data_IF_134822533472
#
_entry.id   IF_134822533472
#
_cell.length_a   1.000
_cell.length_b   1.000
_cell.length_c   1.000
_cell.angle_alpha   90.00
_cell.angle_beta   90.00
_cell.angle_gamma   90.00
#
_symmetry.space_group_name_H-M   'P 1'
#
loop_
_entity.id
_entity.type
_entity.pdbx_description
1 polymer ?
#
# COMPACT_ATOMS: atom_id res chain seq x y z
N UNK A 1 -11.19 -10.05 5.42
CA UNK A 1 -11.84 -9.38 3.99
C UNK A 1 -11.60 -8.85 3.08
N UNK A 2 -11.44 -9.22 2.12
CA UNK A 2 -10.92 -8.10 0.92
C UNK A 2 -12.13 -8.16 0.20
N UNK A 3 -11.96 -6.94 -1.08
CA UNK A 3 -12.84 -6.52 -1.74
C UNK A 3 -13.47 -7.52 -2.56
N UNK A 4 -12.97 -8.56 -3.39
CA UNK A 4 -13.89 -9.69 -3.69
C UNK A 4 -14.59 -10.15 -2.95
N UNK A 5 -14.69 -10.18 -1.47
CA UNK A 5 -15.97 -10.41 -1.03
C UNK A 5 -16.99 -9.91 -0.41
N UNK A 6 -16.76 -8.03 -1.02
CA UNK A 6 -17.68 -7.01 -1.03
C UNK A 6 -19.05 -7.62 -1.48
N UNK A 7 -19.13 -7.89 -2.70
CA UNK A 7 -20.82 -8.63 -3.04
C UNK A 7 -21.27 -9.52 -2.30
N UNK A 8 -20.59 -10.45 -1.47
CA UNK A 8 -21.04 -11.53 -0.80
C UNK A 8 -21.54 -10.90 0.45
N UNK A 9 -20.81 -9.71 1.13
CA UNK A 9 -21.41 -9.34 2.54
C UNK A 9 -22.32 -8.11 2.35
N UNK A 10 -22.20 -7.69 1.12
CA UNK A 10 -23.52 -6.91 0.94
C UNK A 10 -24.78 -7.82 0.81
N UNK A 11 -24.86 -9.01 0.46
CA UNK A 11 -25.91 -10.25 0.29
C UNK A 11 -26.68 -10.11 1.78
N UNK A 12 -24.83 -10.57 2.54
CA UNK A 12 -25.35 -10.78 3.77
C UNK A 12 -26.22 -10.26 4.51
N UNK A 13 -25.69 -8.84 4.49
CA UNK A 13 -26.24 -7.41 5.18
C UNK A 13 -27.09 -7.30 4.74
N UNK A 14 -28.04 -7.34 3.46
CA UNK A 14 -29.31 -6.84 3.14
C UNK A 14 -30.17 -7.56 3.34
N UNK A 15 -29.97 -9.44 4.33
CA UNK A 15 -30.80 -10.41 4.79
C UNK A 15 -31.24 -9.61 6.53
N UNK A 16 -30.63 -8.41 7.11
CA UNK A 16 -30.68 -7.96 8.07
C UNK A 16 -32.10 -7.11 7.67
N UNK A 17 -32.79 -7.25 8.91
CA UNK A 17 -34.61 -6.69 8.60
C UNK A 17 -33.95 -5.50 9.27
N UNK A 18 -34.89 -4.67 8.58
CA UNK A 18 -35.27 -3.08 8.76
C UNK A 18 -35.24 -3.22 10.75
N UNK A 19 -34.87 -1.85 11.08
CA UNK A 19 -34.60 -2.06 12.74
C UNK A 19 -34.75 -2.64 13.37
N UNK A 20 -33.82 -3.97 13.55
CA UNK A 20 -33.60 -4.62 14.21
C UNK A 20 -32.29 -4.80 14.68
N UNK A 21 -31.98 -5.04 16.21
CA UNK A 21 -30.69 -4.83 16.31
C UNK A 21 -29.37 -6.29 15.76
N UNK A 22 -28.11 -6.07 15.55
CA UNK A 22 -27.63 -6.69 14.85
C UNK A 22 -26.55 -6.93 15.16
N UNK A 23 -25.67 -7.62 15.77
CA UNK A 23 -24.37 -8.26 15.68
C UNK A 23 -23.29 -8.62 14.57
N UNK A 24 -22.83 -7.96 14.76
CA UNK A 24 -21.53 -8.09 13.14
C UNK A 24 -19.88 -8.42 14.08
N UNK A 25 -19.52 -9.96 13.99
CA UNK A 25 -18.94 -10.83 14.65
C UNK A 25 -17.69 -10.29 13.24
N UNK A 26 -16.41 -9.68 13.22
CA UNK A 26 -15.46 -9.82 12.36
C UNK A 26 -14.37 -10.80 12.95
N UNK A 27 -14.79 -12.21 12.24
CA UNK A 27 -13.65 -12.84 12.39
C UNK A 27 -11.92 -12.67 11.76
N UNK A 28 -12.23 -11.97 11.04
CA UNK A 28 -10.96 -11.49 10.48
C UNK A 28 -10.04 -10.66 10.87
N UNK A 29 -8.79 -10.81 10.30
CA UNK A 29 -7.27 -10.35 10.80
C UNK A 29 -7.09 -9.31 10.26
N UNK A 30 -7.93 -8.79 8.64
CA UNK A 30 -7.58 -7.87 7.86
C UNK A 30 -8.69 -7.31 7.44
N UNK A 31 -8.94 -6.48 6.73
CA UNK A 31 -10.44 -5.89 5.75
C UNK A 31 -9.83 -4.50 5.77
N UNK A 32 -9.74 -4.82 4.08
CA UNK A 32 -9.09 -3.84 2.98
C UNK A 32 -10.58 -2.73 2.59
N UNK A 33 -10.41 -1.80 2.41
CA UNK A 33 -10.98 -0.13 2.31
C UNK A 33 -12.48 -0.80 1.82
N UNK A 34 -12.37 -1.15 0.80
CA UNK A 34 -13.56 -1.48 -0.16
C UNK A 34 -14.88 -2.59 1.00
N UNK A 35 -14.60 -3.21 1.63
CA UNK A 35 -15.37 -3.74 2.82
C UNK A 35 -15.27 -3.15 3.86
N UNK A 36 -14.51 -2.67 4.06
CA UNK A 36 -14.95 -1.38 5.68
C UNK A 36 -15.95 -0.40 4.90
N UNK A 37 -15.56 -0.06 4.30
CA UNK A 37 -16.56 1.11 3.66
C UNK A 37 -18.35 0.33 3.46
N UNK A 38 -18.24 -0.76 3.18
CA UNK A 38 -19.15 -1.39 2.42
C UNK A 38 -19.87 -1.61 3.86
N UNK A 39 -19.35 -1.94 4.85
CA UNK A 39 -19.85 -2.17 6.39
C UNK A 39 -20.26 -1.01 7.04
N UNK A 40 -19.56 0.07 6.76
CA UNK A 40 -19.69 1.29 7.13
C UNK A 40 -21.22 1.70 7.09
N UNK A 41 -21.05 1.92 5.56
CA UNK A 41 -22.26 2.27 4.65
C UNK A 41 -23.62 1.64 5.25
N UNK A 42 -23.63 0.09 5.32
CA UNK A 42 -24.88 -0.40 5.90
C UNK A 42 -24.98 -0.15 7.16
N UNK A 43 -24.22 0.03 8.04
CA UNK A 43 -24.50 0.32 9.32
C UNK A 43 -25.02 1.76 9.51
N UNK A 44 -24.60 2.65 9.20
CA UNK A 44 -24.95 3.80 8.79
C UNK A 44 -26.18 4.16 8.06
N UNK A 45 -26.92 3.32 7.50
CA UNK A 45 -28.24 3.44 6.45
C UNK A 45 -29.21 2.50 7.70
N UNK A 46 -28.82 1.36 8.37
CA UNK A 46 -29.26 0.71 9.49
C UNK A 46 -29.48 1.24 10.67
N UNK A 47 -29.04 2.13 10.67
CA UNK A 47 -28.84 2.70 12.41
C UNK A 47 -29.99 4.00 12.06
N UNK A 48 -29.70 4.62 10.86
CA UNK A 48 -30.87 5.62 10.44
C UNK A 48 -32.11 5.50 10.10
N UNK A 49 -32.34 3.51 10.19
CA UNK A 49 -33.49 3.10 9.90
C UNK A 49 -34.12 2.61 11.57
N UNK A 50 -33.53 3.23 13.00
CA UNK A 50 -33.89 2.66 13.63
C UNK A 50 -33.39 1.24 14.65
N UNK A 51 -32.24 0.67 13.48
CA UNK A 51 -31.89 -0.46 14.40
C UNK A 51 -30.72 -0.35 15.28
N UNK A 52 -29.89 -1.22 15.37
CA UNK A 52 -28.70 -0.81 16.12
C UNK A 52 -27.94 -2.23 15.64
N UNK A 53 -26.24 -1.73 16.12
CA UNK A 53 -25.44 -2.90 15.03
C UNK A 53 -23.97 -2.42 16.26
N UNK A 54 -23.75 -3.94 16.60
CA UNK A 54 -22.48 -4.31 17.47
C UNK A 54 -21.77 -4.75 16.65
N UNK A 55 -20.67 -4.02 16.54
CA UNK A 55 -19.41 -5.10 16.22
C UNK A 55 -18.66 -5.44 17.20
N UNK A 56 -18.13 -6.93 16.99
CA UNK A 56 -17.77 -8.03 18.03
C UNK A 56 -16.25 -8.34 17.27
N UNK A 57 -15.08 -8.89 18.37
CA UNK A 57 -14.39 -9.33 17.27
C UNK A 57 -14.76 -10.77 17.59
N UNK A 58 -13.17 -11.81 17.68
CA UNK A 58 -13.88 -13.29 18.12
C UNK A 58 -13.83 -13.48 19.34
N UNK A 59 -14.79 -14.11 19.90
CA UNK A 59 -15.15 -14.59 21.08
C UNK A 59 -16.12 -13.44 22.00
N UNK A 60 -17.10 -12.45 21.27
CA UNK A 60 -18.20 -12.06 21.89
C UNK A 60 -17.29 -10.52 23.00
N UNK A 61 -16.37 -9.78 22.27
CA UNK A 61 -15.21 -8.42 22.91
C UNK A 61 -16.32 -7.39 22.17
N UNK A 62 -16.66 -6.70 22.71
CA UNK A 62 -16.91 -5.01 22.13
C UNK A 62 -15.72 -5.06 21.69
N UNK A 63 -15.95 -4.05 20.24
CA UNK A 63 -14.52 -3.25 20.12
C UNK A 63 -14.85 -2.37 20.53
N UNK A 64 -14.86 -2.07 21.55
CA UNK A 64 -14.38 -0.29 21.94
C UNK A 64 -12.96 0.35 21.23
N UNK A 65 -13.45 1.62 20.91
CA UNK A 65 -12.06 2.51 20.46
C UNK A 65 -11.20 2.93 21.40
N UNK A 66 -9.73 3.14 20.78
CA UNK A 66 -8.88 2.37 22.13
C UNK A 66 -8.95 3.22 22.61
N UNK A 67 -9.09 2.31 23.90
CA UNK A 67 -8.41 2.80 25.34
C UNK A 67 -6.53 3.17 25.67
N UNK A 68 -6.57 4.45 25.33
CA UNK A 68 -5.31 4.85 25.93
C UNK A 68 -5.12 4.24 27.57
N UNK A 69 -4.28 3.36 27.66
CA UNK A 69 -3.00 2.77 29.02
C UNK A 69 -4.38 2.93 30.11
N UNK A 70 -4.89 1.47 30.22
CA UNK A 70 -5.08 0.95 31.48
C UNK A 70 -4.52 0.28 32.36
N UNK A 71 -4.20 0.01 33.41
CA UNK A 71 -3.05 -0.61 34.42
C UNK A 71 -3.53 -2.20 34.75
N UNK A 72 -2.64 -3.15 34.89
CA UNK A 72 -3.00 -4.16 34.95
C UNK A 72 -3.67 -4.89 36.29
N UNK A 73 -4.63 -4.62 36.10
CA UNK A 73 -5.89 -5.63 37.40
C UNK A 73 -6.86 -5.57 37.28
N UNK A 74 -7.05 -6.48 36.62
CA UNK A 74 -8.97 -7.62 36.65
C UNK A 74 -8.57 -8.77 35.84
N UNK A 75 -8.44 -9.42 36.77
CA UNK A 75 -8.23 -10.89 36.25
C UNK A 75 -9.99 -11.17 36.38
N UNK A 76 -10.88 -11.32 35.72
CA UNK A 76 -12.37 -11.94 35.95
C UNK A 76 -11.74 -13.55 35.21
N UNK A 77 -12.21 -14.75 36.52
CA UNK A 77 -12.68 -15.69 36.00
C UNK A 77 -13.63 -16.21 35.55
N UNK A 78 -13.93 -16.92 33.92
CA UNK A 78 -14.99 -17.22 33.90
C UNK A 78 -15.17 -17.66 32.62
N UNK A 79 -15.07 -18.88 31.98
CA UNK A 79 -15.67 -19.69 31.61
C UNK A 79 -15.06 -19.73 29.75
N UNK A 80 -14.37 -20.77 29.17
CA UNK A 80 -14.00 -21.43 27.62
C UNK A 80 -12.72 -20.93 27.11
N UNK A 81 -12.03 -22.37 27.14
CA UNK A 81 -10.59 -22.55 26.40
C UNK A 81 -10.63 -22.55 25.07
N UNK A 82 -10.72 -21.24 24.61
CA UNK A 82 -11.14 -21.28 23.03
C UNK A 82 -10.19 -20.23 22.70
N UNK A 83 -9.43 -19.01 23.26
CA UNK A 83 -8.44 -18.24 22.23
C UNK A 83 -7.31 -18.47 22.20
N UNK A 84 -6.46 -19.04 20.86
CA UNK A 84 -5.40 -19.24 20.48
C UNK A 84 -5.12 -17.94 19.16
N UNK A 85 -5.16 -16.92 19.21
CA UNK A 85 -4.86 -15.81 19.02
C UNK A 85 -4.26 -14.25 19.47
N UNK A 86 -3.22 -13.61 19.89
CA UNK A 86 -2.55 -12.57 20.59
C UNK A 86 -3.18 -11.15 19.67
N UNK A 87 -3.54 -11.71 18.15
CA UNK A 87 -4.23 -10.64 17.60
C UNK A 87 -5.54 -10.22 17.55
N UNK A 88 -5.83 -8.65 18.27
CA UNK A 88 -7.31 -8.22 18.50
C UNK A 88 -6.88 -7.48 17.47
N UNK A 89 -8.28 -7.11 16.65
CA UNK A 89 -9.15 -6.19 15.89
C UNK A 89 -7.73 -5.32 15.86
N UNK A 90 -7.18 -4.35 14.78
CA UNK A 90 -6.42 -2.83 15.20
C UNK A 90 -4.92 -3.33 15.99
N UNK A 91 -4.61 -4.95 16.14
CA UNK A 91 -3.34 -4.87 16.47
C UNK A 91 -2.35 -4.06 15.56
N UNK A 92 -1.52 -3.31 16.27
CA UNK A 92 -0.45 -2.56 14.88
C UNK A 92 0.43 -3.76 14.14
N UNK A 93 0.81 -3.78 12.68
CA UNK A 93 1.07 -4.91 12.00
C UNK A 93 2.40 -5.16 12.75
N UNK A 94 3.07 -4.73 13.59
CA UNK A 94 4.17 -5.15 14.12
C UNK A 94 4.17 -6.20 15.14
N UNK A 95 3.29 -6.61 16.21
CA UNK A 95 2.53 -7.43 16.92
C UNK A 95 1.43 -7.86 16.37
N UNK A 96 1.32 -8.50 15.50
CA UNK A 96 0.52 -9.07 14.38
C UNK A 96 0.76 -10.56 14.76
N UNK A 97 0.93 -11.94 15.49
CA UNK A 97 1.45 -12.87 15.76
C UNK A 97 0.00 -13.81 15.86
N UNK A 98 -0.47 -13.86 14.78
CA UNK A 98 -1.73 -14.74 14.42
C UNK A 98 -1.48 -16.68 14.71
N UNK A 99 -0.88 -16.88 15.93
CA UNK A 99 -0.52 -18.16 16.07
C UNK A 99 -0.38 -18.86 17.49
N UNK A 100 -1.28 -19.55 17.86
CA UNK A 100 -1.33 -20.13 19.40
C UNK A 100 0.38 -20.49 19.77
N UNK A 101 0.93 -20.47 20.76
CA UNK A 101 2.19 -20.86 21.41
C UNK A 101 1.86 -22.54 21.61
N UNK A 102 2.93 -22.92 20.48
CA UNK A 102 2.80 -24.30 20.68
C UNK A 102 3.35 -24.32 22.17
N UNK A 103 2.90 -25.43 23.63
CA UNK A 103 3.42 -25.69 24.77
C UNK A 103 4.90 -25.91 24.76
N UNK A 104 5.97 -25.85 25.15
CA UNK A 104 7.38 -26.28 25.32
C UNK A 104 6.70 -27.59 25.78
N UNK A 105 7.98 -28.70 25.71
CA UNK A 105 7.83 -30.01 25.91
C UNK A 105 7.77 -30.06 27.60
N UNK A 106 7.50 -30.30 28.16
CA UNK A 106 7.67 -30.48 29.50
C UNK A 106 9.19 -30.89 29.84
N UNK A 107 9.95 -29.95 30.53
CA UNK A 107 11.34 -30.55 31.20
C UNK A 107 12.02 -29.36 30.49
N UNK A 108 12.38 -28.68 29.66
CA UNK A 108 13.37 -27.79 29.69
C UNK A 108 12.99 -26.26 30.26
N UNK A 109 14.13 -25.88 31.16
CA UNK A 109 14.27 -24.14 31.86
C UNK A 109 14.25 -23.50 30.97
N UNK A 110 13.79 -22.08 31.23
CA UNK A 110 13.35 -21.37 30.32
C UNK A 110 15.37 -20.59 29.90
N UNK A 111 15.53 -21.04 29.16
CA UNK A 111 17.64 -20.23 28.80
C UNK A 111 17.06 -19.22 28.35
N UNK A 112 17.33 -17.68 29.15
CA UNK A 112 17.22 -16.75 28.71
C UNK A 112 18.23 -16.13 27.63
N UNK A 113 18.99 -16.92 27.19
CA UNK A 113 19.99 -16.88 25.72
C UNK A 113 18.99 -16.54 24.54
N UNK A 114 17.80 -17.11 24.60
CA UNK A 114 17.37 -17.48 23.19
C UNK A 114 16.49 -16.18 22.74
N UNK A 115 17.45 -14.94 22.59
CA UNK A 115 16.93 -13.93 21.87
C UNK A 115 17.40 -14.08 20.37
N UNK A 116 17.47 -15.27 19.37
CA UNK A 116 18.21 -15.46 18.50
C UNK A 116 17.21 -15.78 17.11
N UNK A 117 17.31 -14.51 16.53
CA UNK A 117 17.22 -14.44 15.14
C UNK A 117 15.31 -14.27 14.51
N UNK A 118 14.94 -13.59 13.57
CA UNK A 118 14.07 -13.71 13.18
C UNK A 118 14.37 -15.03 11.45
N UNK A 119 14.42 -15.81 11.63
CA UNK A 119 14.93 -16.10 9.73
C UNK A 119 13.96 -17.63 9.88
N UNK A 120 13.63 -18.02 8.76
CA UNK A 120 12.86 -18.41 8.14
C UNK A 120 11.25 -19.17 8.97
N UNK A 121 11.12 -19.10 10.01
CA UNK A 121 9.72 -19.37 10.64
C UNK A 121 8.64 -18.28 10.35
N UNK A 122 9.05 -17.13 10.46
CA UNK A 122 7.91 -16.07 9.91
C UNK A 122 7.54 -16.12 8.63
N UNK A 123 8.31 -16.21 7.30
CA UNK A 123 8.12 -16.67 6.04
C UNK A 123 7.29 -18.07 6.13
N UNK A 124 7.45 -18.79 6.43
CA UNK A 124 6.75 -20.09 6.47
C UNK A 124 5.26 -19.73 7.15
N UNK A 125 5.35 -18.93 8.60
CA UNK A 125 3.93 -19.31 8.88
C UNK A 125 3.43 -17.90 8.45
N UNK A 126 3.66 -16.83 7.68
CA UNK A 126 3.24 -16.06 7.12
C UNK A 126 2.28 -16.78 5.77
N UNK A 127 3.35 -17.54 4.80
CA UNK A 127 2.73 -18.54 4.02
C UNK A 127 1.57 -19.67 4.66
N UNK A 128 1.74 -20.17 5.59
CA UNK A 128 0.61 -21.04 5.61
C UNK A 128 -0.95 -20.05 6.45
N UNK A 129 -0.56 -18.97 6.92
CA UNK A 129 -1.55 -18.01 6.96
C UNK A 129 -2.28 -17.70 5.31
N UNK A 130 -1.36 -17.27 4.86
CA UNK A 130 -1.98 -17.28 3.46
C UNK A 130 -3.06 -18.47 2.74
N UNK A 131 -2.55 -19.69 2.72
CA UNK A 131 -2.95 -20.51 2.16
C UNK A 131 -4.17 -21.16 3.36
N UNK A 132 -4.39 -20.79 4.75
CA UNK A 132 -5.75 -20.84 5.17
C UNK A 132 -7.04 -19.64 4.90
N UNK A 133 -6.49 -18.84 5.28
CA UNK A 133 -7.21 -17.36 5.33
C UNK A 133 -7.47 -16.98 3.77
N UNK A 134 -6.28 -16.57 2.92
CA UNK A 134 -6.51 -15.96 1.55
C UNK A 134 -6.56 -16.73 0.47
N UNK A 135 -6.04 -17.78 0.49
CA UNK A 135 -6.07 -18.38 -0.38
C UNK A 135 -7.00 -18.84 -1.08
N UNK A 136 -8.56 -19.31 -0.22
CA UNK A 136 -9.88 -20.13 -0.91
C UNK A 136 -10.11 -18.89 -1.36
N UNK A 137 -9.77 -17.66 -1.17
CA UNK A 137 -11.23 -16.45 -1.72
C UNK A 137 -10.19 -16.01 -2.73
N UNK A 138 -9.06 -16.45 -3.06
CA UNK A 138 -8.38 -15.62 -4.14
C UNK A 138 -8.28 -16.45 -5.53
N UNK A 139 -8.47 -17.61 -5.14
CA UNK A 139 -8.37 -19.19 -5.61
C UNK A 139 -8.94 -19.20 -7.55
N UNK A 140 -10.05 -18.88 -7.29
CA UNK A 140 -10.79 -18.14 -8.39
C UNK A 140 -10.20 -18.05 -9.20
N UNK A 141 -10.30 -16.63 -8.75
CA UNK A 141 -9.07 -15.34 -9.93
C UNK A 141 -8.25 -15.57 -9.89
N UNK A 142 -7.11 -16.10 -9.35
CA UNK A 142 -5.82 -16.17 -9.78
C UNK A 142 -6.04 -17.39 -10.61
N UNK A 143 -6.89 -18.69 -10.86
CA UNK A 143 -6.95 -19.38 -11.52
C UNK A 143 -7.31 -18.88 -13.13
N UNK A 144 -8.43 -17.67 -13.03
CA UNK A 144 -8.35 -17.16 -13.95
C UNK A 144 -7.70 -16.56 -15.11
N UNK A 145 -6.88 -15.79 -13.96
CA UNK A 145 -5.68 -14.87 -14.48
C UNK A 145 -4.64 -15.67 -15.16
N UNK A 146 -4.27 -16.97 -14.44
CA UNK A 146 -3.58 -18.05 -14.86
C UNK A 146 -3.84 -18.57 -16.56
N UNK A 147 -4.94 -18.45 -16.79
CA UNK A 147 -5.66 -19.15 -17.55
C UNK A 147 -5.44 -17.80 -18.67
N UNK A 148 -5.66 -16.60 -19.15
CA UNK A 148 -6.06 -15.40 -19.74
C UNK A 148 -4.98 -14.68 -19.66
N UNK A 149 -4.26 -14.30 -19.05
CA UNK A 149 -2.77 -13.84 -18.63
C UNK A 149 -3.12 -12.85 -18.01
N UNK A 150 -2.54 -11.70 -17.90
CA UNK A 150 -2.43 -10.19 -17.15
C UNK A 150 -2.85 -9.47 -18.48
N UNK A 151 -3.88 -8.05 -17.74
CA UNK A 151 -4.04 -6.92 -18.75
C UNK A 151 -4.54 -5.50 -17.56
N UNK A 152 -2.66 -5.44 -16.63
CA UNK A 152 -2.99 -4.34 -16.23
C UNK A 152 -3.34 -2.94 -16.69
N UNK A 153 -4.26 -2.21 -16.17
CA UNK A 153 -4.25 -0.66 -16.71
C UNK A 153 -3.27 0.10 -16.47
N UNK A 154 -2.68 -0.37 -15.73
CA UNK A 154 -1.03 0.82 -15.26
C UNK A 154 0.14 -0.08 -14.75
N UNK A 155 1.07 0.90 -15.04
CA UNK A 155 2.31 0.08 -14.64
C UNK A 155 2.91 1.25 -13.27
N UNK A 156 2.72 0.64 -12.70
CA UNK A 156 3.13 1.27 -10.96
C UNK A 156 4.33 1.26 -10.45
N UNK A 157 5.18 3.03 -10.76
CA UNK A 157 6.39 2.68 -10.35
C UNK A 157 6.77 3.38 -9.32
N UNK A 158 7.66 2.87 -8.21
CA UNK A 158 7.97 3.34 -6.92
C UNK A 158 8.89 2.53 -6.04
N UNK A 159 8.83 3.16 -4.82
CA UNK A 159 10.12 2.75 -4.09
C UNK A 159 10.27 1.08 -3.32
N UNK A 160 11.23 0.74 -3.04
CA UNK A 160 11.67 -0.39 -2.37
C UNK A 160 11.14 -0.76 -1.02
N UNK A 161 10.27 0.35 -0.50
CA UNK A 161 10.90 0.96 1.05
C UNK A 161 9.27 0.07 1.59
N UNK A 162 9.65 -0.79 2.57
CA UNK A 162 9.02 -1.72 2.94
C UNK A 162 7.22 -1.31 3.37
N UNK A 163 7.19 0.01 3.62
CA UNK A 163 5.97 1.01 4.36
C UNK A 163 5.05 1.16 2.81
N UNK A 164 5.31 0.79 1.87
CA UNK A 164 4.56 1.16 0.55
C UNK A 164 4.61 -0.37 -0.37
N UNK A 165 2.62 -0.48 0.10
CA UNK A 165 2.25 -1.35 0.11
C UNK A 165 1.15 -1.14 -1.41
N UNK A 166 1.09 -1.06 -2.37
CA UNK A 166 0.94 -0.88 -3.84
C UNK A 166 -0.55 -0.99 -4.06
N UNK A 167 -0.91 -2.01 -3.26
CA UNK A 167 -2.91 -2.79 -4.02
C UNK A 167 -3.53 -1.98 -2.43
N UNK A 168 -2.73 -2.07 -1.15
CA UNK A 168 -3.56 -1.41 -0.45
C UNK A 168 -3.65 0.87 -0.88
N UNK A 169 -2.23 1.31 -0.67
CA UNK A 169 -2.63 2.47 -1.28
C UNK A 169 -3.95 2.82 -2.44
N UNK A 170 -3.48 1.90 -3.54
CA UNK A 170 -4.60 2.00 -4.72
C UNK A 170 -5.48 1.37 -5.14
N UNK A 171 -6.12 0.71 -3.61
CA UNK A 171 -7.25 -0.56 -3.84
C UNK A 171 -7.25 -1.19 -4.72
N UNK A 172 -6.15 -1.81 -5.49
CA UNK A 172 -6.23 -2.59 -6.67
C UNK A 172 -6.08 -4.01 -6.16
N UNK A 173 -6.35 -5.03 -7.03
CA UNK A 173 -6.82 -6.47 -6.85
C UNK A 173 -5.57 -7.08 -7.99
N UNK A 174 -5.25 -8.74 -8.06
CA UNK A 174 -4.73 -8.85 -8.56
C UNK A 174 -4.98 -9.21 -10.11
N UNK A 175 -3.61 -8.72 -10.79
CA UNK A 175 -4.15 -8.40 -12.48
C UNK A 175 -4.34 -6.82 -12.36
N UNK A 176 -4.58 -5.92 -11.83
CA UNK A 176 -4.56 -4.46 -12.00
C UNK A 176 -3.84 -3.70 -12.34
N UNK A 177 -2.71 -4.45 -11.69
CA UNK A 177 -1.16 -3.25 -11.75
C UNK A 177 -0.18 -4.09 -12.27
N UNK A 178 0.91 -3.71 -13.20
CA UNK A 178 1.75 -4.07 -13.91
C UNK A 178 2.70 -3.28 -12.54
N UNK A 179 3.90 -3.75 -11.86
CA UNK A 179 4.41 -2.81 -10.42
C UNK A 179 6.10 -3.49 -10.60
N UNK A 180 6.73 -2.16 -10.82
CA UNK A 180 8.18 -1.90 -10.49
C UNK A 180 8.70 -1.38 -9.17
N UNK A 181 9.48 -1.93 -8.12
CA UNK A 181 9.96 -1.52 -7.34
C UNK A 181 11.26 -1.28 -7.29
N UNK A 182 12.05 -0.38 -7.02
CA UNK A 182 13.68 -0.41 -6.42
C UNK A 182 13.89 1.46 -5.67
N UNK A 183 15.42 1.31 -5.40
CA UNK A 183 15.55 2.19 -4.64
C UNK A 183 15.54 3.45 -5.29
N UNK A 184 14.19 4.15 -4.06
CA UNK A 184 13.72 5.34 -4.74
C UNK A 184 13.16 6.09 -5.83
N UNK A 185 12.45 4.86 -6.36
CA UNK A 185 11.51 5.28 -7.27
C UNK A 185 12.50 5.70 -8.89
N UNK A 186 13.29 5.51 -9.14
CA UNK A 186 14.19 5.94 -9.99
C UNK A 186 13.96 4.97 -11.52
N UNK A 187 14.14 5.96 -12.55
CA UNK A 187 14.17 5.81 -13.76
C UNK A 187 15.51 6.23 -14.37
N UNK A 188 15.81 5.12 -15.09
CA UNK A 188 17.07 5.65 -15.49
C UNK A 188 16.80 5.97 -17.02
N UNK A 189 17.79 7.27 -17.59
CA UNK A 189 17.57 7.33 -19.25
C UNK A 189 17.99 6.49 -20.02
N UNK A 190 17.44 6.44 -21.39
CA UNK A 190 17.88 5.56 -22.32
C UNK A 190 18.92 5.15 -22.68
N UNK A 191 20.03 4.65 -22.48
CA UNK A 191 21.59 4.49 -23.03
C UNK A 191 22.24 4.84 -21.47
N UNK A 192 21.73 5.17 -20.74
CA UNK A 192 22.71 5.45 -19.34
C UNK A 192 22.39 4.12 -18.43
N UNK A 193 21.83 3.22 -18.67
CA UNK A 193 21.37 1.79 -17.88
C UNK A 193 22.91 1.08 -17.49
N UNK A 194 24.10 1.00 -17.86
CA UNK A 194 25.28 0.97 -17.30
C UNK A 194 25.18 -0.84 -17.02
N UNK A 195 24.47 -1.76 -17.97
CA UNK A 195 24.51 -2.62 -17.87
C UNK A 195 22.95 -3.15 -17.21
N UNK A 196 22.27 -1.95 -16.21
CA UNK A 196 20.69 -2.77 -15.93
C UNK A 196 19.49 -2.23 -16.56
N UNK A 197 18.81 -3.34 -17.77
CA UNK A 197 18.17 -3.07 -18.22
C UNK A 197 16.67 -3.25 -17.74
N UNK A 198 16.57 -3.58 -16.00
CA UNK A 198 15.58 -3.79 -15.68
C UNK A 198 14.29 -3.30 -15.76
N UNK A 199 14.77 -1.78 -15.75
CA UNK A 199 13.81 -0.87 -15.42
C UNK A 199 13.53 -0.59 -16.82
N UNK A 200 13.65 -0.37 -17.76
CA UNK A 200 13.76 -0.09 -19.30
C UNK A 200 12.99 -1.32 -19.86
N UNK A 201 13.31 -2.82 -19.50
CA UNK A 201 12.41 -4.23 -19.83
C UNK A 201 11.53 -3.75 -19.86
N UNK A 202 10.85 -3.46 -17.98
CA UNK A 202 9.72 -3.30 -17.38
C UNK A 202 8.73 -2.21 -18.28
N UNK A 203 9.43 -1.01 -18.51
CA UNK A 203 8.80 -0.30 -19.29
C UNK A 203 8.63 -0.46 -20.41
N UNK A 204 9.26 -1.19 -21.20
CA UNK A 204 8.97 -1.70 -22.59
C UNK A 204 7.76 -2.73 -22.43
N UNK A 205 7.87 -3.66 -21.80
CA UNK A 205 6.89 -4.66 -21.62
C UNK A 205 5.96 -4.18 -21.04
N UNK A 206 5.89 -2.86 -20.40
CA UNK A 206 3.95 -2.59 -20.01
C UNK A 206 3.76 -1.87 -20.93
N UNK A 207 4.30 -1.29 -21.90
CA UNK A 207 3.60 -0.27 -23.06
C UNK A 207 3.97 -0.99 -24.39
N UNK A 208 4.48 -1.47 -24.45
CA UNK A 208 4.26 -2.12 -25.66
C UNK A 208 3.78 -3.92 -26.01
N UNK A 209 4.24 -4.53 -24.96
CA UNK A 209 3.70 -6.02 -24.71
C UNK A 209 2.20 -5.74 -24.17
N UNK A 210 1.57 -5.22 -22.59
CA UNK A 210 0.38 -5.31 -21.87
C UNK A 210 -0.08 -4.09 -22.32
N UNK A 211 0.02 -3.11 -22.99
CA UNK A 211 -0.47 -2.12 -23.65
C UNK A 211 -1.16 -1.17 -22.36
N UNK A 212 -0.09 -1.13 -21.41
CA UNK A 212 -1.10 -0.34 -20.23
C UNK A 212 -1.65 1.14 -20.97
N UNK A 213 -1.97 1.55 -20.11
CA UNK A 213 -2.98 3.49 -20.14
C UNK A 213 -2.03 4.45 -19.63
N UNK A 214 -1.99 3.82 -18.64
CA UNK A 214 -0.95 4.94 -17.57
C UNK A 214 0.16 4.27 -17.25
N UNK A 215 0.89 5.04 -16.48
CA UNK A 215 2.42 5.00 -15.70
C UNK A 215 2.09 6.09 -14.64
N UNK A 216 2.14 6.05 -13.50
CA UNK A 216 2.36 6.37 -12.51
C UNK A 216 3.91 6.17 -11.63
N UNK A 217 4.48 7.22 -11.57
CA UNK A 217 5.61 6.93 -10.70
C UNK A 217 5.19 8.02 -9.01
N UNK A 218 5.19 6.95 -7.98
CA UNK A 218 4.88 7.17 -6.74
C UNK A 218 5.96 7.80 -5.66
N UNK A 219 6.56 8.45 -5.64
CA UNK A 219 7.72 9.06 -4.78
C UNK A 219 6.92 8.87 -3.45
N UNK A 220 7.48 9.08 -2.16
CA UNK A 220 6.71 8.98 -0.78
C UNK A 220 7.52 9.52 0.08
N UNK A 221 6.73 9.91 1.69
CA UNK A 221 7.72 10.67 2.40
C UNK A 221 8.51 9.90 3.51
N UNK A 222 10.01 10.44 4.16
CA UNK A 222 11.07 9.98 4.57
C UNK A 222 11.54 8.75 3.87
N UNK A 223 12.11 8.95 2.57
CA UNK A 223 12.92 8.11 1.51
C UNK A 223 14.17 8.35 1.60
N UNK A 224 14.75 6.84 2.07
CA UNK A 224 16.26 6.75 2.79
C UNK A 224 16.99 6.86 1.21
N UNK A 225 16.37 6.65 0.12
CA UNK A 225 17.26 6.67 -1.22
C UNK A 225 17.42 8.70 -1.03
N UNK A 226 16.28 9.31 -1.26
CA UNK A 226 16.46 10.57 -1.15
C UNK A 226 17.40 11.36 0.11
N UNK A 227 17.40 10.51 0.97
CA UNK A 227 18.21 10.70 2.23
C UNK A 227 19.44 10.76 1.84
N UNK A 228 19.97 9.17 1.55
CA UNK A 228 21.35 8.78 1.01
C UNK A 228 21.86 9.95 -0.34
N UNK A 229 20.83 10.25 -0.74
CA UNK A 229 21.64 10.77 -2.44
C UNK A 229 21.52 13.25 -1.93
N UNK A 230 20.77 13.22 -0.83
CA UNK A 230 21.16 14.65 -0.25
C UNK A 230 22.56 14.67 0.79
N UNK A 231 22.77 13.53 1.23
CA UNK A 231 24.06 13.72 2.26
C UNK A 231 25.21 12.73 1.31
N UNK A 232 25.45 12.59 0.28
CA UNK A 232 26.23 12.09 -0.53
C UNK A 232 27.43 12.66 -1.00
N UNK A 233 28.57 12.45 -0.37
CA UNK A 233 29.69 13.13 -0.49
C UNK A 233 30.64 12.60 -1.81
N UNK A 234 30.88 13.20 -2.72
CA UNK A 234 31.24 13.04 -4.29
C UNK A 234 32.89 12.57 -3.85
N UNK A 235 33.20 12.22 -2.80
CA UNK A 235 34.82 11.66 -2.75
C UNK A 235 34.73 10.09 -2.28
N UNK A 236 33.64 9.88 -1.99
CA UNK A 236 33.39 8.58 -1.90
C UNK A 236 33.36 7.11 -2.81
N UNK A 237 33.81 6.42 -1.98
CA UNK A 237 33.67 4.96 -3.17
C UNK A 237 32.48 4.06 -3.63
N UNK A 238 32.96 4.07 -4.83
CA UNK A 238 31.58 3.96 -5.91
C UNK A 238 30.86 2.26 -5.60
N UNK A 239 30.23 2.73 -4.44
CA UNK A 239 29.11 1.30 -4.18
C UNK A 239 28.06 1.11 -5.43
N UNK A 240 27.47 -0.22 -5.38
CA UNK A 240 26.35 -0.40 -6.49
C UNK A 240 25.26 0.57 -6.30
N UNK A 241 25.22 0.74 -4.87
CA UNK A 241 24.13 1.67 -4.38
C UNK A 241 24.20 3.22 -5.13
N UNK A 242 25.58 4.05 -5.03
CA UNK A 242 26.15 4.88 -5.22
C UNK A 242 25.77 5.40 -6.62
N UNK A 243 26.48 4.11 -7.57
CA UNK A 243 26.10 4.02 -9.27
C UNK A 243 24.89 4.07 -9.28
N UNK A 244 23.42 3.47 -8.84
CA UNK A 244 22.29 3.22 -8.81
C UNK A 244 21.43 4.57 -8.00
N UNK A 245 21.81 5.66 -7.08
CA UNK A 245 21.43 6.51 -7.30
C UNK A 245 21.79 8.03 -7.86
N UNK A 246 22.96 7.46 -8.57
CA UNK A 246 23.09 8.85 -9.68
C UNK A 246 22.23 9.51 -10.44
N UNK A 247 21.33 8.42 -11.03
CA UNK A 247 19.94 8.44 -11.60
C UNK A 247 18.64 9.50 -10.94
N UNK A 248 19.29 9.75 -9.64
CA UNK A 248 18.63 10.64 -9.03
C UNK A 248 19.08 12.47 -8.81
N UNK A 249 20.52 12.98 -9.36
CA UNK A 249 21.14 13.84 -9.34
C UNK A 249 20.77 14.64 -9.98
N UNK A 250 20.05 14.60 -11.59
CA UNK A 250 19.14 15.20 -12.01
C UNK A 250 18.12 15.94 -11.29
N UNK A 251 17.53 15.39 -10.43
CA UNK A 251 16.65 15.64 -8.82
C UNK A 251 17.13 16.66 -8.03
N UNK A 252 18.56 16.51 -7.63
CA UNK A 252 18.88 17.45 -6.94
C UNK A 252 19.44 18.88 -7.83
N UNK A 253 19.61 18.72 -8.99
CA UNK A 253 20.12 20.19 -9.85
C UNK A 253 18.28 20.70 -10.26
N UNK A 254 17.41 19.94 -10.41
CA UNK A 254 15.92 20.57 -10.32
C UNK A 254 15.75 21.20 -9.05
N UNK A 255 15.60 20.66 -7.82
CA UNK A 255 15.56 21.09 -6.82
C UNK A 255 15.92 22.49 -6.47
N UNK A 256 17.34 22.56 -7.18
CA UNK A 256 17.98 23.76 -6.77
C UNK A 256 17.60 25.03 -7.92
N UNK A 257 17.40 24.60 -8.76
CA UNK A 257 16.43 25.31 -9.67
C UNK A 257 15.20 26.17 -9.34
N UNK A 258 14.63 26.72 -9.62
CA UNK A 258 13.28 28.09 -9.28
C UNK A 258 12.09 27.09 -9.21
N UNK A 259 12.26 25.93 -10.59
CA UNK A 259 10.88 25.08 -10.85
C UNK A 259 10.96 23.71 -10.35
N UNK A 260 11.13 24.07 -8.81
CA UNK A 260 10.89 23.35 -7.66
C UNK A 260 9.58 22.43 -7.54
N UNK A 261 9.45 21.19 -6.97
CA UNK A 261 7.83 20.84 -7.20
C UNK A 261 7.46 20.83 -5.64
N UNK A 262 6.43 21.26 -5.40
CA UNK A 262 5.96 21.39 -4.04
C UNK A 262 4.17 20.84 -3.67
N UNK A 263 4.09 21.12 -2.82
CA UNK A 263 2.77 20.31 -2.28
C UNK A 263 1.59 21.76 -2.12
N UNK A 264 0.25 21.34 -2.89
CA UNK A 264 -0.59 22.61 -2.57
C UNK A 264 -1.19 22.82 -1.08
N UNK A 265 -1.09 24.01 -0.94
CA UNK A 265 -1.90 24.41 0.73
C UNK A 265 -0.77 23.86 1.43
N UNK A 266 0.44 23.44 2.02
CA UNK A 266 1.63 23.46 2.76
C UNK A 266 3.23 23.79 2.17
N UNK A 267 3.62 24.13 2.59
CA UNK A 267 5.32 23.83 2.47
C UNK A 267 5.49 22.64 2.84
N UNK A 268 6.79 21.84 2.35
CA UNK A 268 7.72 20.98 2.35
C UNK A 268 8.13 20.79 4.11
N UNK A 269 8.03 19.92 4.42
CA UNK A 269 8.69 20.09 5.82
C UNK A 269 9.77 19.85 5.88
N UNK A 270 10.81 19.58 5.00
CA UNK A 270 12.02 19.50 4.93
C UNK A 270 13.09 19.05 3.61
N UNK A 271 14.13 19.39 2.94
CA UNK A 271 14.79 19.15 1.79
C UNK A 271 14.69 17.80 1.58
N UNK A 272 14.38 16.74 2.58
CA UNK A 272 14.13 15.46 1.79
C UNK A 272 12.78 15.31 1.46
N UNK A 273 11.24 15.62 1.99
CA UNK A 273 10.22 15.77 1.51
C UNK A 273 10.33 16.54 -0.05
N UNK A 274 10.85 18.14 0.14
CA UNK A 274 10.99 18.46 -1.39
C UNK A 274 11.99 17.34 -2.57
N UNK A 275 12.74 16.98 -2.61
CA UNK A 275 13.77 16.43 -3.34
C UNK A 275 12.75 15.10 -3.50
N UNK A 276 11.79 14.38 -2.45
CA UNK A 276 10.90 13.33 -2.99
C UNK A 276 10.35 13.71 -4.24
N UNK A 277 9.39 15.13 -4.08
CA UNK A 277 8.42 15.58 -5.25
C UNK A 277 9.33 15.88 -5.94
N UNK A 278 10.26 16.82 -6.51
CA UNK A 278 11.30 17.27 -7.32
C UNK A 278 11.34 15.47 -8.30
N UNK A 279 11.83 14.23 -7.33
CA UNK A 279 12.40 13.48 -8.40
C UNK A 279 11.04 12.87 -8.66
N UNK A 280 10.24 12.81 -8.21
CA UNK A 280 8.71 11.95 -9.37
C UNK A 280 8.49 12.73 -10.68
N UNK A 281 8.77 14.12 -10.51
CA UNK A 281 8.55 15.03 -11.34
C UNK A 281 9.65 14.88 -12.58
N UNK A 282 11.14 14.57 -11.96
CA UNK A 282 12.05 14.23 -12.96
C UNK A 282 12.10 13.02 -13.23
N UNK A 283 11.77 11.90 -12.84
CA UNK A 283 11.65 10.32 -13.24
C UNK A 283 10.37 10.56 -14.54
N UNK A 284 9.38 11.09 -13.99
CA UNK A 284 8.88 11.20 -15.45
C UNK A 284 8.86 11.76 -16.74
N UNK A 285 9.99 12.83 -16.03
CA UNK A 285 11.03 13.43 -17.66
C UNK A 285 11.71 12.52 -17.78
N UNK A 286 12.50 11.55 -16.90
CA UNK A 286 12.99 10.36 -17.67
C UNK A 286 12.33 9.37 -18.80
N UNK A 287 11.43 9.05 -17.97
CA UNK A 287 10.02 8.34 -18.46
C UNK A 287 9.65 8.82 -19.84
N UNK A 288 9.14 10.00 -20.36
CA UNK A 288 9.40 10.87 -21.67
C UNK A 288 10.14 10.58 -22.91
N UNK A 289 11.71 10.49 -22.27
CA UNK A 289 12.88 9.92 -23.11
C UNK A 289 12.34 8.85 -23.58
N UNK A 290 11.75 7.43 -23.26
CA UNK A 290 11.87 6.31 -23.31
C UNK A 290 11.07 6.02 -24.81
N UNK A 291 11.67 5.05 -25.69
CA UNK A 291 10.74 5.93 -27.20
C UNK A 291 9.40 5.25 -27.36
N UNK A 292 9.18 4.12 -26.85
CA UNK A 292 8.01 3.44 -26.24
C UNK A 292 6.99 4.58 -25.59
N UNK A 293 7.15 4.82 -24.45
CA UNK A 293 6.47 5.98 -24.06
C UNK A 293 6.18 6.77 -24.55
N UNK A 294 7.52 7.74 -25.21
CA UNK A 294 7.27 8.88 -26.06
C UNK A 294 6.37 8.65 -27.10
N UNK A 295 6.33 7.66 -27.82
CA UNK A 295 5.49 7.25 -29.44
C UNK A 295 3.98 7.01 -28.75
N UNK A 296 3.63 6.12 -27.45
CA UNK A 296 2.55 5.93 -27.05
C UNK A 296 2.03 7.06 -26.39
N UNK A 297 2.72 8.20 -25.57
CA UNK A 297 2.07 9.73 -25.58
C UNK A 297 1.91 9.89 -26.71
N UNK A 298 2.45 10.25 -27.63
CA UNK A 298 2.14 11.05 -29.09
C UNK A 298 0.65 10.21 -29.74
N UNK A 299 0.68 9.38 -29.71
CA UNK A 299 -0.25 8.28 -30.02
C UNK A 299 -1.62 8.73 -29.32
N UNK A 300 -1.75 9.43 -27.75
CA UNK A 300 -2.64 9.54 -26.77
C UNK A 300 -3.09 8.27 -26.31
N UNK A 301 -2.43 7.02 -27.13
CA UNK A 301 -2.35 5.62 -26.21
C UNK A 301 -2.18 5.48 -24.14
N UNK A 302 -1.07 6.61 -23.78
CA UNK A 302 -0.77 6.52 -22.76
C UNK A 302 -0.51 7.50 -21.51
N UNK A 303 -0.91 7.35 -20.89
CA UNK A 303 -0.82 8.69 -19.98
C UNK A 303 0.26 8.73 -18.41
N UNK A 304 0.94 9.93 -18.21
CA UNK A 304 1.63 9.44 -17.12
C UNK A 304 0.99 10.38 -15.65
N UNK A 305 1.28 10.08 -14.80
CA UNK A 305 0.57 10.11 -13.50
C UNK A 305 2.14 10.55 -12.58
N UNK A 306 2.27 11.56 -11.71
CA UNK A 306 3.23 11.67 -10.55
C UNK A 306 2.30 11.49 -9.21
N UNK A 307 2.44 10.75 -8.61
CA UNK A 307 2.28 10.63 -7.48
C UNK A 307 3.26 10.81 -6.11
N UNK A 308 2.90 11.42 -4.90
CA UNK A 308 3.55 10.95 -3.67
C UNK A 308 2.51 11.18 -2.63
N UNK A 309 2.81 9.69 -1.76
CA UNK A 309 2.22 9.43 -0.40
C UNK A 309 3.08 9.57 1.05
N UNK A 310 2.64 10.29 1.64
CA UNK A 310 2.73 10.72 2.92
C UNK A 310 2.40 9.96 3.76
N UNK A 311 3.52 8.60 4.24
CA UNK A 311 3.42 7.48 4.66
C UNK A 311 2.77 7.31 6.69
N UNK A 312 3.45 8.75 6.78
CA UNK A 312 2.79 8.99 8.26
C UNK A 312 1.72 9.72 8.51
N UNK A 313 1.26 9.97 7.72
CA UNK A 313 -0.44 10.57 7.24
C UNK A 313 -1.43 9.68 6.34
N UNK A 314 -0.49 8.49 6.36
CA UNK A 314 -1.29 7.75 5.28
C UNK A 314 -2.27 8.78 3.77
N UNK A 315 -1.45 9.66 3.67
CA UNK A 315 -2.71 10.85 2.21
C UNK A 315 -1.85 10.26 0.68
N UNK A 316 -2.21 10.34 -0.29
CA UNK A 316 -1.90 10.11 -1.31
C UNK A 316 -2.14 11.84 -1.57
N UNK A 317 -1.29 12.35 -2.49
CA UNK A 317 -1.18 13.34 -3.31
C UNK A 317 -0.91 13.45 -4.74
N UNK A 318 -1.58 13.96 -5.68
CA UNK A 318 -1.46 13.41 -7.52
C UNK A 318 -0.86 14.74 -7.72
N UNK A 319 -0.05 14.71 -8.57
CA UNK A 319 1.27 16.29 -9.56
C UNK A 319 -0.18 16.68 -10.37
N UNK A 320 -0.16 18.38 -10.84
CA UNK A 320 -1.66 18.80 -11.68
C UNK A 320 -1.36 18.44 -12.82
N UNK A 321 -2.36 17.97 -13.48
CA UNK A 321 -2.65 18.28 -14.83
C UNK A 321 -2.40 19.68 -15.66
N UNK A 322 -2.95 20.57 -14.86
CA UNK A 322 -2.93 21.92 -15.00
C UNK A 322 -1.92 22.74 -15.52
N UNK A 323 -1.26 23.45 -16.57
CA UNK A 323 0.01 23.86 -17.36
C UNK A 323 -0.06 24.97 -15.97
N UNK A 324 -1.10 25.53 -15.88
CA UNK A 324 -0.55 26.64 -14.90
C UNK A 324 -0.47 26.40 -13.04
N UNK A 325 -0.20 24.96 -12.98
CA UNK A 325 -0.34 24.30 -11.25
C UNK A 325 1.13 23.41 -11.85
N UNK A 326 2.05 23.73 -12.78
CA UNK A 326 3.28 22.65 -13.07
C UNK A 326 3.94 22.14 -11.54
N UNK A 327 4.70 21.39 -11.34
CA UNK A 327 4.89 20.82 -10.76
C UNK A 327 4.19 20.41 -9.16
N UNK A 328 2.89 21.28 -9.24
CA UNK A 328 1.99 21.05 -8.36
C UNK A 328 1.47 19.74 -8.04
N UNK A 329 1.75 19.33 -6.39
CA UNK A 329 0.94 18.26 -5.65
C UNK A 329 -0.07 18.64 -4.96
N UNK A 330 -1.50 17.96 -5.70
CA UNK A 330 -2.77 18.78 -4.95
C UNK A 330 -3.18 17.20 -4.21
N UNK A 331 -3.73 17.78 -3.03
CA UNK A 331 -4.38 16.28 -2.04
C UNK A 331 -5.61 15.78 -2.38
N UNK A 332 -5.24 14.02 -2.88
CA UNK A 332 -6.62 13.18 -2.87
C UNK A 332 -7.59 13.70 -2.40
N UNK A 333 -8.50 13.45 -2.21
CA UNK A 333 -9.64 13.89 -1.23
C UNK A 333 -10.66 12.81 -1.49
N UNK A 334 -11.48 12.16 -0.74
CA UNK A 334 -12.83 11.66 -0.47
C UNK A 334 -13.31 11.85 -1.47
N UNK A 335 -13.71 11.26 -2.59
CA UNK A 335 -15.07 11.97 -3.89
C UNK A 335 -16.05 12.14 -2.96
N UNK A 336 -16.95 12.95 -3.26
CA UNK A 336 -18.35 12.80 -2.35
C UNK A 336 -19.02 12.05 -3.42
N UNK A 337 -19.52 10.96 -2.72
CA UNK A 337 -20.76 10.28 -3.88
C UNK A 337 -21.54 11.12 -4.69
N UNK A 338 -21.29 10.71 -6.00
CA UNK A 338 -21.80 11.70 -7.24
C UNK A 338 -23.31 11.02 -6.94
N UNK A 339 -24.18 11.50 -6.89
CA UNK A 339 -25.64 11.37 -6.64
C UNK A 339 -25.82 10.70 -8.35
N UNK A 340 -26.49 9.45 -7.96
CA UNK A 340 -26.79 8.44 -8.46
C UNK A 340 -28.43 8.97 -8.23
N UNK A 341 -28.69 9.25 -9.84
CA UNK A 341 -30.16 9.07 -9.79
C UNK A 341 -31.09 7.77 -9.43
N UNK A 342 -32.20 7.85 -8.71
CA UNK A 342 -32.83 6.52 -8.56
C UNK A 342 -33.38 5.99 -9.80
#
# INVERSE_FOLDING_TARGET
MTFLAVPRLSRALHLVPHGADAVVELDGSFMDHAAYESLQDWQTAHTAQGGSVEFTGRAGTRISLPAMEAPAAERSTGLGEASACRCRPWTPWRNHQCARPQPAPPGEDPDESAATGPSGHQLARGISAFQRNTAPLVRGELARLAREGQRPSQLFLTCADSRLVTSMITSSGPGDLFVVRNVGNLVPPPGEESGDDSVAAAIEYAVDVLEVRSITVCGHSGCGAMQALLSSDPGSSQTPLKRWLRYGLPSLERMAAEDRARLAGRAAADAVEELCLTNVVQQLAHLRAHESVARALREGALELHGMYFHVGEAQAYLLSEDPAADGVFARVTETARDDMPA
#
